data_IF_256580594830
#
_entry.id   IF_256580594830
#
_cell.length_a   1.000
_cell.length_b   1.000
_cell.length_c   1.000
_cell.angle_alpha   90.00
_cell.angle_beta   90.00
_cell.angle_gamma   90.00
#
_symmetry.space_group_name_H-M   'P 1'
#
loop_
_entity.id
_entity.type
_entity.pdbx_description
1 polymer ?
#
# COMPACT_ATOMS: atom_id res chain seq x y z
N UNK A 1 27.45 -4.80 -12.19
CA UNK A 1 26.33 -4.68 -11.33
C UNK A 1 25.27 -5.47 -11.02
N UNK A 2 24.74 -5.96 -12.94
CA UNK A 2 24.28 -7.20 -12.97
C UNK A 2 24.29 -8.46 -12.37
N UNK A 3 25.12 -8.96 -12.29
CA UNK A 3 25.51 -10.43 -11.80
C UNK A 3 25.62 -10.05 -10.19
N UNK A 4 25.87 -9.13 -9.92
CA UNK A 4 25.43 -8.72 -7.99
C UNK A 4 24.09 -8.84 -7.61
N UNK A 5 23.17 -7.68 -8.57
CA UNK A 5 21.44 -7.78 -7.84
C UNK A 5 21.01 -9.27 -8.18
N UNK A 6 21.85 -10.23 -9.08
CA UNK A 6 20.94 -11.09 -9.59
C UNK A 6 20.58 -12.43 -8.35
N UNK A 7 22.05 -12.31 -7.05
CA UNK A 7 22.66 -13.20 -6.06
C UNK A 7 22.14 -12.44 -5.10
N UNK A 8 21.30 -11.39 -4.49
CA UNK A 8 21.13 -10.49 -3.57
C UNK A 8 20.04 -11.78 -2.73
N UNK A 9 20.48 -11.44 -1.53
CA UNK A 9 19.05 -12.20 -0.57
C UNK A 9 18.42 -10.83 0.32
N UNK A 10 17.63 -11.03 1.03
CA UNK A 10 16.36 -9.66 1.80
C UNK A 10 17.50 -8.92 2.59
N UNK A 11 19.13 -9.71 3.58
CA UNK A 11 19.56 -8.92 4.12
C UNK A 11 20.68 -8.17 3.28
N UNK A 12 20.99 -8.20 2.30
CA UNK A 12 22.00 -7.67 1.04
C UNK A 12 20.76 -6.64 0.49
N UNK A 13 19.62 -6.68 0.54
CA UNK A 13 18.90 -5.77 -0.21
C UNK A 13 19.06 -4.37 0.62
N UNK A 14 18.53 -4.66 2.31
CA UNK A 14 18.49 -3.40 2.93
C UNK A 14 19.78 -3.02 3.30
N UNK A 15 20.93 -3.87 2.82
CA UNK A 15 22.62 -2.84 2.71
C UNK A 15 22.85 -1.99 1.61
N UNK A 16 22.15 -2.45 0.55
CA UNK A 16 22.37 -1.27 -0.58
C UNK A 16 21.47 -0.07 -0.40
N UNK A 17 20.06 -0.56 -0.24
CA UNK A 17 18.83 0.47 0.20
C UNK A 17 19.26 1.32 1.49
N UNK A 18 20.51 1.52 1.75
CA UNK A 18 20.68 2.38 2.95
C UNK A 18 20.20 3.71 2.74
N UNK A 19 19.77 3.98 3.90
CA UNK A 19 19.22 5.52 4.35
C UNK A 19 20.14 6.58 3.05
N UNK A 20 20.66 6.77 3.07
CA UNK A 20 21.99 7.13 2.03
C UNK A 20 21.86 7.27 0.82
N UNK A 21 21.70 6.27 0.57
CA UNK A 21 21.29 5.33 -1.18
C UNK A 21 19.97 6.27 -1.23
N UNK A 22 18.34 5.28 -0.72
CA UNK A 22 17.46 5.85 -1.04
C UNK A 22 17.25 7.27 -0.82
N UNK A 23 18.06 8.62 -0.12
CA UNK A 23 17.63 9.68 -0.31
C UNK A 23 18.42 9.76 -1.83
N UNK A 24 19.53 9.56 -2.01
CA UNK A 24 20.09 9.72 -3.15
C UNK A 24 19.19 9.43 -4.57
N UNK A 25 18.25 8.14 -4.38
CA UNK A 25 17.71 7.89 -5.18
C UNK A 25 16.60 9.05 -5.23
N UNK A 26 15.69 9.35 -4.46
CA UNK A 26 14.56 10.38 -4.57
C UNK A 26 15.02 11.59 -4.39
N UNK A 27 16.44 12.15 -4.42
CA UNK A 27 16.46 13.17 -4.80
C UNK A 27 16.83 13.42 -6.49
N UNK A 28 17.38 12.61 -7.02
CA UNK A 28 17.63 12.27 -8.55
C UNK A 28 16.14 12.32 -9.06
N UNK A 29 15.37 11.06 -8.26
CA UNK A 29 13.82 11.33 -9.12
C UNK A 29 13.26 12.63 -9.61
N UNK A 30 13.49 13.67 -8.53
CA UNK A 30 12.67 14.46 -8.00
C UNK A 30 13.81 15.86 -8.71
N UNK A 31 15.09 15.35 -9.57
CA UNK A 31 16.08 16.29 -10.01
C UNK A 31 15.77 16.83 -11.17
N UNK A 32 15.46 18.07 -11.28
CA UNK A 32 15.47 18.60 -13.30
C UNK A 32 16.75 17.82 -14.39
N UNK A 33 17.64 17.36 -13.26
CA UNK A 33 18.85 17.17 -14.21
C UNK A 33 18.78 15.83 -15.37
N UNK A 34 18.88 15.71 -16.25
CA UNK A 34 17.98 14.97 -17.47
C UNK A 34 18.62 13.20 -17.23
N UNK A 35 20.37 13.40 -16.56
CA UNK A 35 20.83 12.05 -16.40
C UNK A 35 20.91 11.76 -15.60
N UNK A 36 20.88 12.50 -14.33
CA UNK A 36 20.65 11.60 -13.04
C UNK A 36 19.20 10.98 -12.98
N UNK A 37 17.93 11.43 -13.57
CA UNK A 37 16.79 11.13 -13.23
C UNK A 37 16.91 9.98 -14.39
N UNK A 38 17.71 10.56 -15.65
CA UNK A 38 17.38 8.93 -16.38
C UNK A 38 17.97 7.54 -15.61
N UNK A 39 19.41 8.03 -14.86
CA UNK A 39 19.85 6.81 -14.24
C UNK A 39 18.97 5.99 -13.47
N UNK A 40 18.43 6.80 -12.43
CA UNK A 40 17.46 6.37 -11.97
C UNK A 40 16.51 5.32 -12.41
N UNK A 41 16.11 6.19 -13.51
CA UNK A 41 15.06 5.17 -14.43
C UNK A 41 15.50 3.91 -15.15
N UNK A 42 16.93 3.99 -15.35
CA UNK A 42 17.38 3.00 -15.95
C UNK A 42 17.67 1.74 -15.00
N UNK A 43 18.31 1.73 -13.60
CA UNK A 43 18.42 0.80 -12.62
C UNK A 43 16.77 0.68 -12.55
N UNK A 44 15.56 1.36 -12.33
CA UNK A 44 14.47 0.47 -12.24
C UNK A 44 14.16 -0.32 -13.40
N UNK A 45 14.09 -0.02 -14.14
CA UNK A 45 14.27 -1.04 -15.48
C UNK A 45 14.91 -2.21 -15.66
N UNK A 46 16.17 -2.12 -14.83
CA UNK A 46 17.10 -3.25 -14.85
C UNK A 46 16.17 -4.82 -13.79
N UNK A 47 15.78 -3.63 -12.55
CA UNK A 47 15.33 -4.44 -11.84
C UNK A 47 14.21 -4.78 -12.45
N UNK A 48 13.26 -4.72 -13.00
CA UNK A 48 12.30 -5.39 -13.83
C UNK A 48 12.83 -6.37 -14.27
N UNK A 49 13.35 -6.45 -15.39
CA UNK A 49 14.38 -7.59 -16.44
C UNK A 49 14.74 -8.46 -15.28
N UNK A 50 15.21 -8.14 -14.16
CA UNK A 50 15.55 -9.67 -13.34
C UNK A 50 14.87 -9.88 -12.57
N UNK A 51 13.39 -9.64 -11.98
CA UNK A 51 12.36 -9.70 -11.45
C UNK A 51 12.00 -11.05 -10.91
N UNK A 52 12.37 -11.67 -12.41
CA UNK A 52 11.82 -13.15 -12.31
C UNK A 52 12.90 -13.86 -11.65
N UNK A 53 13.96 -13.93 -11.22
CA UNK A 53 14.98 -14.38 -10.49
C UNK A 53 14.98 -14.14 -9.00
N UNK A 54 14.05 -13.25 -9.13
CA UNK A 54 13.73 -12.72 -7.02
C UNK A 54 12.98 -13.99 -6.28
N UNK A 55 13.22 -14.18 -5.09
CA UNK A 55 12.44 -15.10 -4.34
C UNK A 55 11.71 -13.82 -4.17
N UNK A 56 10.30 -14.37 -3.61
CA UNK A 56 9.37 -13.62 -3.19
C UNK A 56 9.66 -12.81 -1.90
N UNK A 57 10.48 -13.26 -0.29
CA UNK A 57 11.40 -12.80 -0.03
C UNK A 57 11.47 -11.11 -0.65
N UNK A 58 12.76 -11.11 -1.17
CA UNK A 58 13.35 -9.83 -1.93
C UNK A 58 12.72 -9.17 -2.46
N UNK A 59 11.76 -9.38 -3.36
CA UNK A 59 10.75 -8.94 -3.88
C UNK A 59 9.58 -7.59 -2.76
N UNK A 60 9.66 -8.44 -1.55
CA UNK A 60 8.62 -7.44 -0.91
C UNK A 60 9.38 -6.99 0.23
N UNK A 61 11.08 -7.27 0.22
CA UNK A 61 11.77 -6.35 0.52
C UNK A 61 11.75 -4.87 -0.18
N UNK A 62 12.20 -5.27 -1.37
CA UNK A 62 12.39 -4.06 -2.62
C UNK A 62 11.46 -3.34 -2.38
N UNK A 63 9.78 -3.54 -2.36
CA UNK A 63 8.48 -2.85 -2.27
C UNK A 63 8.83 -1.95 -1.40
N UNK A 64 9.39 -2.73 -0.01
CA UNK A 64 9.45 -1.34 1.29
C UNK A 64 10.33 -0.20 1.24
N UNK A 65 11.93 -0.95 0.23
CA UNK A 65 12.84 0.24 0.38
C UNK A 65 12.30 1.02 -0.67
N UNK A 66 11.44 0.83 -1.79
CA UNK A 66 11.02 1.58 -2.89
C UNK A 66 9.59 2.68 -2.19
N UNK A 67 9.08 1.96 -1.65
CA UNK A 67 8.01 2.87 -0.55
C UNK A 67 8.68 3.95 0.40
N UNK A 68 9.63 3.36 0.71
CA UNK A 68 11.12 4.59 1.21
C UNK A 68 11.10 5.51 0.80
N UNK A 69 11.78 5.53 -0.71
CA UNK A 69 12.24 5.98 -1.38
C UNK A 69 11.04 7.16 -1.95
N UNK A 70 10.18 6.79 -2.79
CA UNK A 70 9.11 7.52 -2.53
C UNK A 70 7.51 6.93 -2.91
N UNK A 71 6.53 6.91 -2.17
CA UNK A 71 5.39 6.11 -1.90
C UNK A 71 4.70 6.18 -3.08
N UNK A 72 5.12 6.96 -4.34
CA UNK A 72 4.61 6.50 -6.19
C UNK A 72 5.57 6.71 -6.78
N UNK A 73 6.49 5.65 -6.44
CA UNK A 73 7.86 5.91 -7.28
C UNK A 73 7.30 5.33 -8.93
N UNK A 74 6.31 4.33 -9.20
CA UNK A 74 5.80 4.36 -10.23
C UNK A 74 5.49 5.39 -11.12
N UNK A 75 4.40 6.26 -10.15
CA UNK A 75 4.07 7.68 -10.91
C UNK A 75 5.23 8.43 -11.14
N UNK A 76 5.70 8.94 -10.53
CA UNK A 76 7.27 9.75 -10.39
C UNK A 76 8.21 9.28 -11.33
N UNK A 77 8.49 8.15 -11.19
CA UNK A 77 9.83 7.56 -12.38
C UNK A 77 9.13 7.28 -13.63
N UNK A 78 7.64 7.11 -14.25
CA UNK A 78 6.85 6.43 -15.11
C UNK A 78 7.40 5.22 -15.49
N UNK A 79 7.92 4.69 -14.42
CA UNK A 79 8.59 3.26 -14.42
C UNK A 79 7.72 2.55 -13.50
N UNK A 80 6.89 0.85 -14.06
CA UNK A 80 6.06 0.41 -13.38
C UNK A 80 6.70 -0.70 -12.41
N UNK A 81 7.81 -0.35 -11.74
CA UNK A 81 8.56 -1.42 -11.44
C UNK A 81 7.80 -1.97 -10.04
N UNK A 82 7.18 -1.48 -9.04
CA UNK A 82 6.25 -1.77 -8.33
C UNK A 82 4.86 -2.52 -8.50
N UNK A 83 4.67 -2.26 -9.81
CA UNK A 83 3.46 -3.41 -10.32
C UNK A 83 4.06 -4.49 -10.68
N UNK A 84 5.58 -4.47 -11.35
CA UNK A 84 6.01 -5.64 -11.95
C UNK A 84 6.47 -6.39 -10.81
N UNK A 85 6.96 -6.21 -9.74
CA UNK A 85 6.91 -6.53 -8.08
C UNK A 85 6.14 -7.81 -7.39
N UNK A 86 4.70 -6.75 -7.43
CA UNK A 86 3.72 -6.84 -6.97
C UNK A 86 3.12 -8.28 -7.79
N UNK A 87 2.79 -8.50 -9.23
CA UNK A 87 2.56 -9.20 -10.29
C UNK A 87 3.42 -10.99 -10.20
N UNK A 88 3.95 -10.97 -9.53
CA UNK A 88 5.18 -12.25 -9.42
C UNK A 88 4.89 -12.64 -7.58
N UNK A 89 3.98 -11.97 -7.02
CA UNK A 89 3.63 -12.53 -5.59
C UNK A 89 3.23 -13.54 -5.71
N UNK A 90 3.73 -14.41 -4.51
CA UNK A 90 2.36 -15.30 -4.13
C UNK A 90 1.69 -15.03 -3.18
N UNK A 91 0.35 -16.33 -2.61
CA UNK A 91 -0.60 -15.44 -1.97
C UNK A 91 -0.48 -15.44 -1.09
N UNK A 92 1.43 -15.66 0.14
CA UNK A 92 1.23 -15.47 1.53
C UNK A 92 1.77 -14.20 1.66
N UNK A 93 2.77 -13.67 -0.11
CA UNK A 93 3.37 -12.85 -0.23
C UNK A 93 2.16 -11.48 -0.01
N UNK A 94 1.01 -11.94 -0.85
CA UNK A 94 -0.17 -11.02 -1.16
C UNK A 94 -0.52 -10.70 0.34
N UNK A 95 -0.47 -11.53 0.84
CA UNK A 95 -1.53 -11.30 2.37
C UNK A 95 -0.14 -10.39 3.15
N UNK A 96 1.04 -10.56 2.85
CA UNK A 96 1.77 -10.00 4.17
C UNK A 96 1.80 -8.17 3.18
N UNK A 97 2.04 -8.35 2.13
CA UNK A 97 1.25 -6.79 1.57
C UNK A 97 0.20 -6.12 1.88
N UNK A 98 -0.88 -6.74 1.94
CA UNK A 98 -2.60 -6.21 3.01
C UNK A 98 -1.78 -5.90 4.22
N UNK A 99 -1.27 -7.00 4.63
CA UNK A 99 -1.12 -6.77 6.48
C UNK A 99 -0.14 -5.35 6.37
N UNK A 100 1.11 -5.14 5.44
CA UNK A 100 1.89 -3.99 5.69
C UNK A 100 1.14 -2.92 5.34
N UNK A 101 0.26 -2.85 4.50
CA UNK A 101 -0.45 -1.57 3.88
C UNK A 101 -1.35 -1.08 5.10
N UNK A 102 -2.17 -2.14 5.59
CA UNK A 102 -3.17 -1.55 6.94
C UNK A 102 -2.16 -1.57 8.04
N UNK A 103 -0.80 -1.74 8.22
CA UNK A 103 0.00 -1.27 9.58
C UNK A 103 0.35 0.32 9.27
N UNK A 104 1.04 0.45 8.06
CA UNK A 104 1.37 1.78 7.34
C UNK A 104 -0.29 2.81 7.35
N UNK A 105 -1.09 2.17 7.22
CA UNK A 105 -2.22 3.09 7.50
C UNK A 105 -2.46 4.06 9.03
N UNK A 106 -2.34 3.45 9.78
CA UNK A 106 -2.83 3.23 11.40
C UNK A 106 -1.40 3.86 12.18
N UNK A 107 -0.15 4.08 11.02
CA UNK A 107 0.80 4.34 11.49
C UNK A 107 0.89 5.90 11.85
N UNK A 108 1.38 6.45 12.61
CA UNK A 108 1.47 7.72 12.98
C UNK A 108 2.86 8.13 12.51
N UNK A 109 2.83 9.05 11.38
CA UNK A 109 4.03 9.79 10.30
C UNK A 109 4.07 11.00 10.75
N UNK A 110 5.30 11.18 10.77
CA UNK A 110 5.46 12.83 10.98
C UNK A 110 6.37 13.32 9.77
N UNK A 111 5.95 14.52 9.62
CA UNK A 111 6.93 15.26 8.28
C UNK A 111 7.68 15.75 8.66
N UNK A 112 8.74 15.22 8.07
CA UNK A 112 9.81 15.67 7.91
C UNK A 112 10.10 17.23 8.04
N UNK A 113 11.65 17.98 9.11
CA UNK A 113 11.62 19.48 9.18
C UNK A 113 10.35 20.71 9.34
N UNK A 114 9.61 20.61 9.96
CA UNK A 114 8.26 20.87 10.80
C UNK A 114 8.87 21.47 12.05
N UNK A 115 10.14 21.79 12.65
CA UNK A 115 10.81 22.43 13.91
C UNK A 115 10.84 23.74 13.80
N UNK A 116 11.13 24.53 12.46
CA UNK A 116 11.19 25.79 12.05
C UNK A 116 9.82 26.41 11.45
N UNK A 117 9.12 26.19 11.68
CA UNK A 117 7.26 26.51 11.42
C UNK A 117 6.61 26.94 12.61
N UNK A 118 5.87 27.88 12.18
CA UNK A 118 4.76 28.24 13.51
C UNK A 118 4.04 27.12 14.68
N UNK A 119 3.95 27.40 15.09
CA UNK A 119 2.68 26.08 15.67
C UNK A 119 1.47 25.56 15.04
N UNK A 120 0.91 26.94 14.93
CA UNK A 120 -0.69 26.42 14.32
C UNK A 120 -0.25 26.27 13.05
N UNK A 121 0.95 26.62 12.02
CA UNK A 121 1.30 26.41 10.76
C UNK A 121 2.10 24.80 10.84
N UNK A 122 2.33 24.28 11.60
CA UNK A 122 2.90 22.91 11.79
C UNK A 122 2.27 22.18 12.45
N UNK A 123 0.97 22.25 12.83
CA UNK A 123 -0.26 21.15 13.46
C UNK A 123 -0.93 21.35 11.51
N UNK A 124 -1.45 22.14 11.15
CA UNK A 124 -1.78 21.94 9.55
C UNK A 124 -0.96 21.32 8.64
N UNK A 125 0.01 21.65 8.64
CA UNK A 125 0.95 20.97 7.74
C UNK A 125 1.21 19.16 8.05
N UNK A 126 0.96 19.00 9.32
CA UNK A 126 1.00 17.92 10.00
C UNK A 126 0.17 17.14 9.58
N UNK A 127 -1.18 17.72 9.89
CA UNK A 127 -2.51 16.61 9.58
C UNK A 127 -2.23 16.62 7.80
N UNK A 128 -2.27 17.47 6.82
CA UNK A 128 -2.11 17.36 5.77
C UNK A 128 -1.12 16.26 5.09
N UNK A 129 -0.04 16.27 6.29
CA UNK A 129 0.80 15.05 5.49
C UNK A 129 0.39 13.44 5.99
N UNK A 130 -0.27 13.68 7.21
CA UNK A 130 -0.99 12.45 7.45
C UNK A 130 -1.69 11.89 6.59
N UNK A 131 -2.75 12.96 6.34
CA UNK A 131 -3.93 12.90 5.23
C UNK A 131 -3.28 11.89 3.72
N UNK A 132 -2.37 12.69 3.12
CA UNK A 132 -1.86 12.49 1.91
C UNK A 132 -1.18 11.02 1.99
N UNK A 133 -0.48 10.62 3.54
CA UNK A 133 0.09 9.22 3.36
C UNK A 133 -0.77 8.13 3.38
N UNK A 134 -2.09 8.62 4.32
CA UNK A 134 -3.33 7.36 4.60
C UNK A 134 -3.98 7.83 3.03
N UNK A 135 -4.33 8.74 2.59
CA UNK A 135 -4.68 8.48 1.08
C UNK A 135 -3.92 7.79 0.05
N UNK A 136 -2.86 7.81 0.49
CA UNK A 136 -1.85 7.25 -0.84
C UNK A 136 -1.98 6.14 -0.51
N UNK A 137 -2.15 5.25 0.66
CA UNK A 137 -2.49 3.74 0.98
C UNK A 137 -3.66 3.03 0.56
N UNK A 138 -4.71 3.98 0.62
CA UNK A 138 -6.08 3.68 0.52
C UNK A 138 -6.33 3.14 -1.14
N UNK A 139 -5.10 4.10 -2.32
CA UNK A 139 -5.03 3.80 -3.39
C UNK A 139 -4.08 2.68 -4.07
N UNK A 140 -3.21 2.65 -3.07
CA UNK A 140 -2.52 0.97 -2.85
C UNK A 140 -3.03 0.03 -2.97
N UNK A 141 -3.93 -0.06 -2.38
CA UNK A 141 -5.36 -1.24 -2.16
C UNK A 141 -5.90 -1.51 -3.66
N UNK A 142 -6.90 -0.29 -3.93
CA UNK A 142 -6.82 -0.18 -5.38
C UNK A 142 -5.62 -0.96 -6.72
N UNK A 143 -4.85 -0.38 -6.41
CA UNK A 143 -3.58 -0.63 -7.25
C UNK A 143 -3.66 -2.09 -7.09
N UNK A 144 -3.37 -2.73 -6.13
CA UNK A 144 -3.20 -4.18 -5.54
C UNK A 144 -4.46 -4.32 -6.34
N UNK A 145 -5.70 -4.64 -6.02
CA UNK A 145 -6.72 -5.35 -6.79
C UNK A 145 -7.00 -5.47 -8.46
N UNK A 146 -6.13 -4.31 -8.75
CA UNK A 146 -6.22 -4.14 -10.64
C UNK A 146 -5.02 -5.37 -11.08
N UNK A 147 -4.02 -5.22 -10.33
CA UNK A 147 -2.67 -6.13 -10.48
C UNK A 147 -2.49 -7.22 -10.25
N UNK A 148 -3.64 -7.92 -8.98
CA UNK A 148 -2.95 -9.22 -8.49
C UNK A 148 -3.55 -10.40 -9.50
N UNK A 149 -2.51 -11.11 -10.10
CA UNK A 149 -3.16 -12.30 -10.91
C UNK A 149 -3.15 -13.66 -9.99
N UNK A 150 -3.61 -13.70 -9.15
CA UNK A 150 -3.31 -15.00 -8.08
C UNK A 150 -4.99 -15.81 -8.74
N UNK A 151 -4.39 -17.72 -8.92
CA UNK A 151 -5.85 -17.81 -8.53
C UNK A 151 -6.74 -17.57 -7.40
N UNK A 152 -6.30 -17.24 -6.36
CA UNK A 152 -7.49 -16.93 -5.11
C UNK A 152 -7.55 -15.06 -5.17
N UNK A 153 -6.96 -14.50 -6.38
CA UNK A 153 -7.49 -13.33 -6.60
C UNK A 153 -8.55 -12.34 -5.87
N UNK A 154 -9.44 -13.24 -6.09
CA UNK A 154 -11.15 -13.10 -5.42
C UNK A 154 -11.27 -12.96 -4.75
N UNK A 155 -10.64 -13.77 -3.51
CA UNK A 155 -10.80 -13.90 -1.98
C UNK A 155 -9.87 -13.08 -1.37
N UNK A 156 -8.63 -12.58 -2.19
CA UNK A 156 -8.63 -11.18 -1.71
C UNK A 156 -8.95 -9.72 -2.21
N UNK A 157 -9.76 -10.11 -2.95
CA UNK A 157 -10.15 -8.80 -3.44
C UNK A 157 -11.37 -8.32 -2.47
N UNK A 158 -12.33 -9.82 -2.29
CA UNK A 158 -13.40 -9.51 -1.19
C UNK A 158 -12.86 -8.93 0.49
N UNK A 159 -11.68 -9.68 0.46
CA UNK A 159 -11.15 -9.40 1.82
C UNK A 159 -10.68 -7.93 1.93
N UNK A 160 -10.00 -7.29 0.69
CA UNK A 160 -9.99 -5.64 1.04
C UNK A 160 -11.64 -4.79 0.41
N UNK A 161 -12.55 -5.36 0.01
CA UNK A 161 -13.62 -3.98 -0.36
C UNK A 161 -14.48 -4.41 1.72
N UNK A 162 -14.07 -5.79 2.08
CA UNK A 162 -14.61 -5.64 3.50
C UNK A 162 -13.89 -4.73 4.38
N UNK A 163 -12.56 -4.50 4.35
CA UNK A 163 -12.03 -4.08 5.13
C UNK A 163 -12.08 -2.37 4.61
N UNK A 164 -12.41 -2.08 3.47
CA UNK A 164 -12.92 -1.00 3.41
C UNK A 164 -14.38 -0.89 3.57
N UNK A 165 -15.38 -1.66 3.81
CA UNK A 165 -16.32 -1.13 4.17
C UNK A 165 -16.71 -0.91 5.80
N UNK A 166 -15.68 -1.88 6.26
CA UNK A 166 -16.11 -1.83 7.96
C UNK A 166 -15.66 -0.46 7.89
N UNK A 167 -13.99 -0.17 7.73
CA UNK A 167 -13.67 1.41 7.73
C UNK A 167 -14.46 2.32 7.31
N UNK A 168 -15.17 2.27 6.48
CA UNK A 168 -15.72 3.59 6.43
C UNK A 168 -17.46 3.63 7.27
N UNK A 169 -17.45 2.48 7.41
CA UNK A 169 -19.09 2.00 8.33
C UNK A 169 -19.50 1.73 9.36
N UNK A 170 -18.30 0.94 9.66
CA UNK A 170 -18.63 0.41 11.19
C UNK A 170 -17.39 0.86 11.90
N UNK A 171 -17.48 2.44 11.90
CA UNK A 171 -17.24 2.65 13.67
C UNK A 171 -17.83 2.39 14.82
N UNK A 172 -18.28 1.42 14.88
CA UNK A 172 -19.24 1.48 16.60
C UNK A 172 -18.54 1.43 17.15
N UNK A 173 -18.87 1.99 18.50
CA UNK A 173 -18.09 2.09 19.75
C UNK A 173 -18.25 1.62 20.71
N UNK A 174 -19.48 0.59 20.30
CA UNK A 174 -20.07 -0.77 21.43
C UNK A 174 -20.17 -1.58 20.24
N UNK A 175 -19.53 -2.51 19.80
CA UNK A 175 -19.24 -4.20 19.24
C UNK A 175 -19.64 -5.28 20.73
N UNK A 176 -19.57 -6.14 20.87
CA UNK A 176 -20.18 -7.63 21.75
C UNK A 176 -18.91 -8.06 21.64
N UNK A 177 -18.32 -7.93 22.84
CA UNK A 177 -17.21 -8.38 23.14
C UNK A 177 -16.74 -10.49 23.01
N UNK A 178 -18.11 -10.87 22.83
CA UNK A 178 -18.34 -12.41 22.04
C UNK A 178 -19.06 -12.71 20.81
N UNK A 179 -18.47 -13.53 20.14
CA UNK A 179 -19.19 -14.10 19.11
C UNK A 179 -20.19 -14.99 19.50
N UNK A 180 -21.43 -14.27 19.33
CA UNK A 180 -23.00 -15.49 19.82
C UNK A 180 -22.28 -16.36 18.51
N UNK A 181 -22.29 -17.74 18.51
CA UNK A 181 -22.96 -18.87 17.38
C UNK A 181 -24.09 -18.85 16.41
N UNK A 182 -24.62 -17.12 16.58
CA UNK A 182 -25.28 -16.96 15.61
C UNK A 182 -25.49 -15.67 14.91
N UNK A 183 -23.53 -15.45 15.43
CA UNK A 183 -23.34 -14.25 14.68
C UNK A 183 -22.74 -13.99 13.12
N UNK A 184 -23.06 -12.99 12.57
CA UNK A 184 -23.23 -12.95 10.91
C UNK A 184 -21.29 -13.02 10.87
N UNK A 185 -20.76 -12.44 11.83
CA UNK A 185 -19.25 -12.53 11.68
C UNK A 185 -18.42 -13.01 12.43
N UNK A 186 -17.65 -13.12 11.92
CA UNK A 186 -16.19 -13.95 11.77
C UNK A 186 -15.09 -13.53 12.92
N UNK A 187 -14.74 -14.64 13.52
CA UNK A 187 -13.40 -14.24 14.25
C UNK A 187 -12.34 -13.39 13.67
N UNK A 188 -11.84 -13.66 12.51
CA UNK A 188 -11.18 -12.63 11.38
C UNK A 188 -12.21 -11.64 11.31
N UNK A 189 -13.19 -11.28 11.25
CA UNK A 189 -14.14 -9.47 10.91
C UNK A 189 -13.70 -8.93 12.38
N UNK A 190 -13.77 -10.07 13.41
CA UNK A 190 -13.89 -8.95 15.06
C UNK A 190 -12.65 -8.19 15.15
N UNK A 191 -11.43 -9.29 14.71
CA UNK A 191 -9.82 -8.60 14.79
C UNK A 191 -9.85 -7.92 14.18
N UNK A 192 -10.40 -7.57 12.66
CA UNK A 192 -9.96 -6.32 11.36
C UNK A 192 -10.93 -5.33 12.46
N UNK A 193 -12.27 -5.67 12.74
CA UNK A 193 -12.77 -4.44 13.33
C UNK A 193 -12.43 -3.79 15.14
N UNK A 194 -11.90 -4.58 15.58
CA UNK A 194 -10.89 -4.10 16.77
C UNK A 194 -10.04 -3.17 15.70
N UNK A 195 -9.00 -3.89 15.20
CA UNK A 195 -7.80 -2.91 14.27
C UNK A 195 -8.63 -1.38 13.77
N UNK A 196 -9.93 -1.09 13.51
CA UNK A 196 -10.01 0.16 12.97
C UNK A 196 -10.63 0.56 14.08
N UNK A 197 -10.98 0.15 15.26
CA UNK A 197 -11.99 0.69 15.93
C UNK A 197 -11.21 2.08 16.97
N UNK A 198 -9.39 1.12 16.37
CA UNK A 198 -8.46 1.68 17.73
C UNK A 198 -7.92 3.18 16.63
N UNK A 199 -8.41 2.93 15.93
CA UNK A 199 -7.91 4.21 14.35
C UNK A 199 -9.15 5.12 14.34
N UNK A 200 -8.58 6.34 14.79
CA UNK A 200 -9.17 7.48 14.51
C UNK A 200 -8.69 8.10 12.85
N UNK A 201 -10.06 8.25 12.41
CA UNK A 201 -9.92 8.84 10.95
C UNK A 201 -10.51 10.21 10.87
N UNK A 202 -9.92 10.75 10.14
CA UNK A 202 -10.63 12.39 10.04
C UNK A 202 -12.01 12.54 8.96
N UNK A 203 -13.24 12.92 9.50
CA UNK A 203 -14.08 12.97 8.35
C UNK A 203 -13.74 13.15 6.63
N UNK A 204 -12.23 13.61 6.30
CA UNK A 204 -11.63 13.94 4.93
C UNK A 204 -11.30 12.92 4.35
N UNK A 205 -10.78 11.47 5.47
CA UNK A 205 -9.69 10.28 4.91
C UNK A 205 -11.07 9.38 5.08
N UNK A 206 -12.46 9.94 5.65
CA UNK A 206 -13.50 8.88 5.60
C UNK A 206 -14.49 8.80 4.07
N UNK A 207 -14.20 10.51 3.66
CA UNK A 207 -15.00 10.92 2.41
C UNK A 207 -14.10 10.40 1.19
N UNK A 208 -12.35 10.60 1.23
CA UNK A 208 -11.52 9.88 0.21
C UNK A 208 -11.88 8.44 0.24
N UNK A 209 -12.02 7.84 1.39
CA UNK A 209 -12.25 6.06 1.27
C UNK A 209 -13.64 5.84 0.56
N UNK A 210 -14.29 6.29 0.41
CA UNK A 210 -15.52 6.23 -0.11
C UNK A 210 -15.32 6.35 -1.76
N UNK A 211 -14.95 7.48 -1.65
CA UNK A 211 -14.33 7.65 -3.11
C UNK A 211 -13.85 6.71 -4.01
N UNK A 212 -12.65 5.89 -3.17
CA UNK A 212 -11.93 5.37 -3.19
C UNK A 212 -12.77 3.65 -3.66
N UNK A 213 -13.49 3.09 -2.57
CA UNK A 213 -14.29 2.27 -2.57
C UNK A 213 -15.37 2.19 -3.57
N UNK A 214 -16.08 2.83 -4.59
CA UNK A 214 -16.78 3.72 -5.60
C UNK A 214 -15.87 3.29 -6.55
N UNK A 215 -14.61 3.81 -6.73
CA UNK A 215 -13.88 3.01 -8.04
C UNK A 215 -13.54 2.33 -8.13
N UNK A 216 -13.58 1.37 -6.88
CA UNK A 216 -13.00 0.03 -7.00
C UNK A 216 -14.25 -1.03 -7.43
N UNK A 217 -15.07 -0.50 -6.99
CA UNK A 217 -16.59 -1.04 -7.27
C UNK A 217 -16.87 -0.67 -8.86
N UNK A 218 -16.49 0.41 -9.34
CA UNK A 218 -16.84 0.29 -10.55
C UNK A 218 -15.92 -0.10 -11.83
N UNK A 219 -14.62 -0.63 -11.08
CA UNK A 219 -13.21 -0.96 -11.96
C UNK A 219 -13.60 -2.50 -12.31
N UNK A 220 -14.44 -3.04 -11.11
CA UNK A 220 -14.87 -4.61 -10.73
C UNK A 220 -15.94 -4.95 -11.65
N UNK A 221 -16.88 -3.97 -11.42
CA UNK A 221 -18.27 -4.25 -12.18
C UNK A 221 -18.21 -4.63 -13.61
N UNK A 222 -16.84 -3.52 -14.63
CA UNK A 222 -16.59 -3.58 -15.83
C UNK A 222 -15.91 -4.97 -16.36
N UNK A 223 -14.99 -5.55 -15.24
CA UNK A 223 -14.56 -6.79 -15.03
C UNK A 223 -15.64 -8.30 -15.14
N UNK A 224 -16.84 -8.09 -14.73
CA UNK A 224 -17.87 -9.09 -14.99
C UNK A 224 -17.53 -10.22 -14.04
N UNK A 225 -16.69 -9.60 -13.01
CA UNK A 225 -16.90 -10.33 -11.62
C UNK A 225 -18.12 -10.55 -10.89
N UNK A 226 -18.59 -12.23 -11.51
CA UNK A 226 -20.15 -12.61 -11.17
C UNK A 226 -20.30 -12.58 -10.11
N UNK A 227 -19.15 -13.03 -9.05
CA UNK A 227 -19.58 -13.13 -7.69
C UNK A 227 -19.89 -11.93 -6.81
N UNK A 228 -19.43 -11.16 -7.30
CA UNK A 228 -19.37 -9.40 -6.28
C UNK A 228 -21.15 -8.90 -6.50
N UNK A 229 -21.69 -9.01 -7.12
CA UNK A 229 -23.20 -8.68 -6.56
C UNK A 229 -24.26 -9.09 -5.62
N UNK A 230 -23.02 -10.20 -4.95
CA UNK A 230 -23.99 -10.78 -3.29
C UNK A 230 -22.96 -10.11 -2.39
N UNK A 231 -22.30 -9.51 -2.80
CA UNK A 231 -21.17 -9.21 -1.21
C UNK A 231 -21.81 -7.69 -1.12
N UNK A 232 -22.65 -7.30 -1.65
CA UNK A 232 -22.63 -5.64 -1.38
C UNK A 232 -24.20 -5.59 -1.31
N UNK A 233 -25.22 -6.60 -1.18
CA UNK A 233 -26.60 -6.71 -0.85
C UNK A 233 -27.14 -7.56 0.18
N UNK A 234 -25.75 -8.02 0.69
CA UNK A 234 -26.33 -8.93 1.78
C UNK A 234 -25.44 -9.13 3.09
#
# INVERSE_FOLDING_TARGET
MESLIEHLGKEEIKLIFSGSFTNCLRNHLSSPHRFLNAAVKHLLNKIIKINDKFTNEVRFELLKQFYEVNKNIDGYSKVKVVENLIMKFDNDTIKKYIQFLKDELVKNVKKPHLEDEEEFNRDRMQEEYVHQHRSWILLRFIHLCRVIQSPDSEAFIKSIIRFFIFFIYFRVQKFPKTVNKNSILSVSDLNELEFIRNFDASEKLLNHSKSVLSNLLKYLSARAFDGLFFIIFF
#
